data_IF_340410424138
#
_entry.id   IF_340410424138
#
_cell.length_a   1.000
_cell.length_b   1.000
_cell.length_c   1.000
_cell.angle_alpha   90.00
_cell.angle_beta   90.00
_cell.angle_gamma   90.00
#
_symmetry.space_group_name_H-M   'P 1'
#
loop_
_entity.id
_entity.type
_entity.pdbx_description
1 polymer ?
#
# COMPACT_ATOMS: atom_id res chain seq x y z
N UNK A 1 52.13 53.68 -47.56
CA UNK A 1 50.74 52.55 -47.63
C UNK A 1 51.65 51.48 -46.65
N UNK A 2 52.71 51.21 -46.66
CA UNK A 2 52.89 49.82 -45.90
C UNK A 2 53.00 49.87 -44.30
N UNK A 3 53.12 51.34 -43.59
CA UNK A 3 53.31 51.27 -42.16
C UNK A 3 51.85 51.42 -41.64
N UNK A 4 50.56 51.33 -42.16
CA UNK A 4 49.12 51.99 -41.70
C UNK A 4 48.80 50.36 -41.66
N UNK A 5 49.61 49.28 -42.93
CA UNK A 5 48.93 47.70 -43.00
C UNK A 5 49.63 47.15 -41.72
N UNK A 6 50.75 47.47 -41.23
CA UNK A 6 51.60 46.97 -40.17
C UNK A 6 50.88 47.26 -38.82
N UNK A 7 50.23 48.60 -38.63
CA UNK A 7 50.00 48.96 -37.09
C UNK A 7 48.41 48.41 -36.84
N UNK A 8 47.35 48.18 -38.62
CA UNK A 8 46.22 47.53 -38.07
C UNK A 8 46.35 45.83 -37.96
N UNK A 9 47.54 45.62 -38.54
CA UNK A 9 47.95 44.28 -37.97
C UNK A 9 48.34 44.07 -36.41
N UNK A 10 48.83 44.72 -35.90
CA UNK A 10 49.13 44.65 -34.23
C UNK A 10 47.93 44.73 -33.35
N UNK A 11 46.86 45.90 -34.07
CA UNK A 11 45.75 46.21 -33.11
C UNK A 11 44.82 45.29 -33.56
N UNK A 12 44.72 44.50 -34.59
CA UNK A 12 43.95 43.33 -34.59
C UNK A 12 44.22 41.93 -34.10
N UNK A 13 45.84 41.71 -33.60
CA UNK A 13 46.10 40.64 -33.08
C UNK A 13 45.73 40.70 -31.36
N UNK A 14 46.12 42.36 -31.12
CA UNK A 14 45.37 42.80 -29.16
C UNK A 14 44.00 42.58 -29.20
N UNK A 15 43.44 43.01 -29.88
CA UNK A 15 41.61 42.95 -29.91
C UNK A 15 41.71 41.24 -30.12
N UNK A 16 42.07 40.71 -30.90
CA UNK A 16 41.72 39.04 -31.07
C UNK A 16 42.21 38.43 -29.86
N UNK A 17 43.53 38.39 -28.78
CA UNK A 17 44.01 37.75 -27.72
C UNK A 17 42.95 37.90 -26.51
N UNK A 18 42.74 39.99 -26.42
CA UNK A 18 41.85 39.88 -25.51
C UNK A 18 40.67 39.02 -25.69
N UNK A 19 39.58 39.08 -26.95
CA UNK A 19 38.74 38.42 -27.10
C UNK A 19 38.60 36.79 -27.09
N UNK A 20 39.86 35.89 -27.13
CA UNK A 20 40.14 35.03 -26.51
C UNK A 20 40.18 34.63 -25.29
N UNK A 21 40.47 35.61 -24.90
CA UNK A 21 40.67 35.81 -22.80
C UNK A 21 39.36 35.70 -22.32
N UNK A 22 38.60 36.96 -23.26
CA UNK A 22 37.30 37.40 -22.80
C UNK A 22 36.27 36.02 -22.70
N UNK A 23 36.04 35.19 -23.99
CA UNK A 23 35.83 34.23 -24.12
C UNK A 23 36.01 32.74 -23.49
N UNK A 24 37.56 32.62 -23.04
CA UNK A 24 38.26 31.71 -22.31
C UNK A 24 37.01 31.73 -20.44
N UNK A 25 37.25 32.68 -20.47
CA UNK A 25 36.84 33.35 -19.08
C UNK A 25 35.19 32.96 -18.74
N UNK A 26 34.49 32.99 -20.20
CA UNK A 26 32.98 32.98 -20.02
C UNK A 26 32.85 31.52 -20.24
N UNK A 27 33.69 30.90 -20.91
CA UNK A 27 33.65 29.24 -21.02
C UNK A 27 33.97 28.49 -20.01
N UNK A 28 34.61 29.22 -18.97
CA UNK A 28 35.21 28.80 -17.74
C UNK A 28 34.02 29.03 -16.58
N UNK A 29 32.80 30.03 -16.75
CA UNK A 29 31.86 30.47 -16.05
C UNK A 29 30.97 29.38 -16.32
N UNK A 30 30.68 28.89 -17.63
CA UNK A 30 29.67 28.09 -18.09
C UNK A 30 29.51 26.97 -18.00
N UNK A 31 31.27 26.46 -17.53
CA UNK A 31 31.86 25.12 -16.73
C UNK A 31 31.65 24.89 -15.64
N UNK A 32 31.82 25.80 -14.55
CA UNK A 32 31.65 25.91 -13.40
C UNK A 32 30.11 26.04 -13.07
N UNK A 33 29.14 26.16 -14.19
CA UNK A 33 27.84 26.44 -13.85
C UNK A 33 27.39 24.98 -14.38
N UNK A 34 27.93 24.64 -15.38
CA UNK A 34 27.73 23.08 -16.11
C UNK A 34 27.88 21.78 -14.86
N UNK A 35 29.02 21.97 -14.53
CA UNK A 35 29.77 21.41 -12.79
C UNK A 35 29.04 21.48 -11.83
N UNK A 36 28.48 22.54 -11.76
CA UNK A 36 27.36 22.71 -10.69
C UNK A 36 25.98 22.11 -10.43
N UNK A 37 25.59 22.00 -12.01
CA UNK A 37 24.33 21.39 -12.36
C UNK A 37 24.88 19.99 -12.82
N UNK A 38 25.49 19.51 -12.66
CA UNK A 38 25.96 18.14 -12.73
C UNK A 38 26.21 17.52 -11.45
N UNK A 39 26.41 17.97 -10.32
CA UNK A 39 26.74 17.83 -9.47
C UNK A 39 25.32 18.04 -8.14
N UNK A 40 24.89 19.28 -9.03
CA UNK A 40 23.45 19.08 -8.42
C UNK A 40 22.35 17.98 -8.93
N UNK A 41 22.27 17.70 -10.37
CA UNK A 41 21.94 16.33 -10.99
C UNK A 41 22.35 15.27 -10.31
N UNK A 42 23.51 15.30 -10.11
CA UNK A 42 24.39 13.87 -9.32
C UNK A 42 23.53 13.43 -8.75
N UNK A 43 23.39 14.40 -7.56
CA UNK A 43 22.86 14.39 -6.09
C UNK A 43 21.30 14.12 -6.18
N UNK A 44 20.05 14.61 -7.16
CA UNK A 44 19.14 14.78 -8.07
C UNK A 44 18.88 13.23 -8.26
N UNK A 45 19.84 12.32 -9.24
CA UNK A 45 19.97 11.54 -9.45
C UNK A 45 20.16 10.14 -8.54
N UNK A 46 20.83 10.53 -7.46
CA UNK A 46 20.84 9.36 -6.32
C UNK A 46 19.44 9.58 -5.30
N UNK A 47 19.21 10.88 -4.97
CA UNK A 47 18.01 11.01 -4.89
C UNK A 47 16.70 9.97 -5.58
N UNK A 48 16.77 10.64 -6.75
CA UNK A 48 15.78 9.61 -7.49
C UNK A 48 16.23 8.42 -7.64
N UNK A 49 17.47 7.52 -7.61
CA UNK A 49 17.66 6.22 -7.51
C UNK A 49 16.74 6.02 -6.07
N UNK A 50 16.68 5.94 -4.97
CA UNK A 50 16.64 5.95 -4.01
C UNK A 50 14.80 6.02 -3.74
N UNK A 51 14.55 6.94 -4.49
CA UNK A 51 12.89 7.05 -4.49
C UNK A 51 12.50 6.20 -5.79
N UNK A 52 13.22 5.77 -6.73
CA UNK A 52 12.44 4.90 -7.82
C UNK A 52 12.82 3.20 -6.81
N UNK A 53 13.55 2.95 -6.08
CA UNK A 53 14.10 1.83 -5.24
C UNK A 53 12.61 1.87 -4.11
N UNK A 54 12.26 2.64 -3.49
CA UNK A 54 11.14 2.55 -2.59
C UNK A 54 9.39 2.49 -3.35
N UNK A 55 9.89 3.46 -4.23
CA UNK A 55 8.52 2.97 -4.96
C UNK A 55 8.37 1.04 -5.75
N UNK A 56 9.62 0.90 -6.20
CA UNK A 56 9.75 -0.01 -6.71
C UNK A 56 9.19 -1.12 -5.62
N UNK A 57 10.22 -1.06 -4.56
CA UNK A 57 9.17 -2.59 -3.40
C UNK A 57 8.19 -1.85 -2.83
N UNK A 58 7.18 -0.11 -2.80
CA UNK A 58 5.87 0.27 -2.32
C UNK A 58 4.88 -1.05 -3.80
N UNK A 59 5.61 -0.91 -4.65
CA UNK A 59 4.61 -1.47 -5.49
C UNK A 59 4.62 -2.74 -5.61
N UNK A 60 5.90 -3.80 -5.49
CA UNK A 60 5.56 -5.35 -4.93
C UNK A 60 4.95 -5.49 -3.98
N UNK A 61 5.12 -4.96 -2.74
CA UNK A 61 4.04 -5.10 -1.75
C UNK A 61 2.35 -4.77 -1.99
N UNK A 62 2.43 -3.62 -2.94
CA UNK A 62 0.94 -3.29 -3.48
C UNK A 62 0.50 -4.33 -3.93
N UNK A 63 1.14 -4.66 -5.07
CA UNK A 63 1.05 -6.28 -5.83
C UNK A 63 0.77 -7.27 -4.74
N UNK A 64 1.09 -7.62 -3.92
CA UNK A 64 1.14 -8.51 -3.13
C UNK A 64 0.07 -8.64 -2.41
N UNK A 65 -0.53 -7.49 -2.10
CA UNK A 65 -2.07 -6.76 -1.15
C UNK A 65 -3.03 -6.95 -2.10
N UNK A 66 -2.97 -7.08 -3.05
CA UNK A 66 -4.45 -6.79 -4.67
C UNK A 66 -4.33 -8.61 -4.93
N UNK A 67 -3.44 -9.00 -4.91
CA UNK A 67 -3.26 -10.57 -5.10
C UNK A 67 -4.36 -11.28 -3.90
N UNK A 68 -3.61 -11.28 -3.11
CA UNK A 68 -4.42 -11.25 -1.50
C UNK A 68 -5.76 -11.04 -1.36
N UNK A 69 -6.30 -9.82 -1.55
CA UNK A 69 -7.37 -9.26 -1.46
C UNK A 69 -8.20 -10.09 -2.57
N UNK A 70 -7.35 -9.76 -4.22
CA UNK A 70 -8.02 -10.91 -4.95
C UNK A 70 -8.59 -11.90 -4.89
N UNK A 71 -7.71 -12.82 -3.87
CA UNK A 71 -8.09 -14.31 -3.11
C UNK A 71 -9.04 -14.49 -2.22
N UNK A 72 -8.57 -13.44 -1.48
CA UNK A 72 -9.92 -13.32 -0.48
C UNK A 72 -11.18 -13.46 -0.93
N UNK A 73 -11.44 -12.20 -1.94
CA UNK A 73 -12.78 -11.99 -2.54
C UNK A 73 -13.08 -13.49 -3.28
N UNK A 74 -12.47 -14.14 -3.80
CA UNK A 74 -13.19 -15.30 -4.56
C UNK A 74 -13.44 -16.26 -3.76
N UNK A 75 -12.54 -16.18 -2.74
CA UNK A 75 -12.87 -17.70 -1.65
C UNK A 75 -14.39 -16.83 -0.58
N UNK A 76 -14.24 -15.32 -0.61
CA UNK A 76 -15.87 -14.99 -0.09
C UNK A 76 -16.84 -15.36 -1.07
N UNK A 77 -16.64 -14.82 -2.37
CA UNK A 77 -17.46 -15.20 -3.31
C UNK A 77 -18.21 -17.02 -3.73
N UNK A 78 -16.58 -17.28 -3.43
CA UNK A 78 -17.06 -19.17 -3.44
C UNK A 78 -18.05 -19.97 -1.76
N UNK A 79 -17.74 -18.76 -0.87
CA UNK A 79 -18.31 -19.55 0.36
C UNK A 79 -19.80 -18.84 0.33
N UNK A 80 -20.12 -18.01 -0.17
CA UNK A 80 -21.20 -17.20 -0.35
C UNK A 80 -22.22 -18.07 -1.57
N UNK A 81 -21.69 -18.33 -1.83
CA UNK A 81 -22.22 -18.70 -3.45
C UNK A 81 -22.29 -20.55 -3.60
N UNK A 82 -22.14 -20.98 -2.56
CA UNK A 82 -21.40 -22.78 -3.00
C UNK A 82 -22.76 -23.35 -3.14
N UNK A 83 -22.91 -24.05 -4.23
CA UNK A 83 -23.85 -25.46 -4.70
C UNK A 83 -25.14 -24.75 -4.74
N UNK A 84 -25.11 -23.85 -5.38
CA UNK A 84 -26.60 -23.49 -5.86
C UNK A 84 -27.32 -22.27 -4.34
N UNK A 85 -26.64 -21.75 -3.33
CA UNK A 85 -27.10 -21.43 -2.56
C UNK A 85 -26.36 -19.45 -2.78
N UNK A 86 -27.66 -19.30 -3.45
CA UNK A 86 -27.05 -17.43 -3.76
C UNK A 86 -27.22 -16.87 -2.29
N UNK A 87 -27.01 -16.46 -1.78
CA UNK A 87 -27.04 -15.98 -0.21
C UNK A 87 -28.09 -13.94 -0.46
N UNK A 88 -27.34 -13.49 -1.73
CA UNK A 88 -28.34 -12.53 -2.19
C UNK A 88 -29.74 -12.56 -2.64
N UNK A 89 -29.89 -14.18 -3.59
CA UNK A 89 -31.18 -14.45 -3.95
C UNK A 89 -31.88 -15.21 -2.38
N UNK A 90 -31.32 -16.10 -1.86
CA UNK A 90 -31.98 -16.23 -0.54
C UNK A 90 -32.14 -15.14 0.79
N UNK A 91 -31.45 -14.33 0.99
CA UNK A 91 -31.61 -12.79 1.49
C UNK A 91 -33.38 -12.13 1.04
N UNK A 92 -33.32 -11.86 -0.09
CA UNK A 92 -34.72 -11.59 -0.80
C UNK A 92 -35.85 -12.52 -1.09
N UNK A 93 -35.72 -14.07 -1.29
CA UNK A 93 -36.93 -15.35 -0.95
C UNK A 93 -37.08 -15.11 0.83
N UNK A 94 -35.76 -15.24 1.57
CA UNK A 94 -36.14 -15.61 3.00
C UNK A 94 -35.52 -14.68 3.63
N UNK A 95 -35.98 -13.49 3.84
CA UNK A 95 -35.55 -12.29 4.79
C UNK A 95 -35.41 -12.41 6.33
N UNK A 96 -36.91 -12.86 6.26
CA UNK A 96 -36.69 -13.02 7.86
C UNK A 96 -35.96 -14.76 8.63
N UNK A 97 -35.78 -15.50 7.81
CA UNK A 97 -34.52 -16.40 7.92
C UNK A 97 -33.12 -15.80 8.27
N UNK A 98 -33.09 -15.12 7.26
CA UNK A 98 -31.60 -14.85 6.76
C UNK A 98 -31.57 -13.72 8.09
N UNK A 99 -32.18 -12.62 8.38
CA UNK A 99 -32.32 -11.77 9.22
C UNK A 99 -32.06 -12.22 11.03
N UNK A 100 -32.67 -13.55 11.15
CA UNK A 100 -32.37 -14.19 12.58
C UNK A 100 -31.68 -15.09 12.80
N UNK A 101 -30.47 -15.50 11.63
CA UNK A 101 -29.48 -15.90 11.37
C UNK A 101 -28.22 -15.31 12.04
N UNK A 102 -28.52 -13.78 10.82
CA UNK A 102 -27.52 -12.90 10.79
C UNK A 102 -27.52 -12.55 12.47
N UNK A 103 -28.33 -11.60 12.98
CA UNK A 103 -28.64 -11.41 14.43
C UNK A 103 -28.21 -12.07 15.70
N UNK A 104 -28.80 -13.63 15.26
CA UNK A 104 -28.20 -14.41 15.99
C UNK A 104 -26.74 -14.81 16.46
N UNK A 105 -26.20 -14.91 15.38
CA UNK A 105 -24.39 -14.98 14.67
C UNK A 105 -23.61 -13.41 15.28
N UNK A 106 -24.47 -12.34 15.35
CA UNK A 106 -23.95 -11.06 15.37
C UNK A 106 -24.14 -11.03 17.03
N UNK A 107 -25.11 -11.62 18.15
CA UNK A 107 -25.33 -11.26 19.06
C UNK A 107 -24.22 -12.50 19.89
N UNK A 108 -24.54 -13.50 19.39
CA UNK A 108 -22.80 -14.75 19.30
C UNK A 108 -21.81 -14.05 19.77
N UNK A 109 -21.29 -13.55 18.24
CA UNK A 109 -19.86 -13.27 18.59
C UNK A 109 -19.93 -12.17 19.78
N UNK A 110 -20.81 -11.24 19.89
CA UNK A 110 -20.77 -10.15 20.75
C UNK A 110 -19.99 -10.90 22.02
N UNK A 111 -21.21 -11.34 22.35
CA UNK A 111 -20.75 -12.93 23.58
C UNK A 111 -19.72 -13.30 24.04
N UNK A 112 -18.90 -13.58 22.46
CA UNK A 112 -17.79 -14.22 22.33
C UNK A 112 -16.68 -13.28 22.62
N UNK A 113 -16.83 -11.45 22.39
CA UNK A 113 -15.70 -10.80 22.36
C UNK A 113 -16.02 -10.49 24.29
N UNK A 114 -17.00 -10.12 24.72
CA UNK A 114 -17.29 -9.86 26.08
C UNK A 114 -16.48 -11.20 26.91
N UNK A 115 -16.74 -12.57 26.82
CA UNK A 115 -16.11 -13.61 27.52
C UNK A 115 -14.57 -13.55 27.17
N UNK A 116 -14.37 -13.30 25.87
CA UNK A 116 -12.52 -13.06 25.98
C UNK A 116 -12.50 -11.99 26.95
N UNK A 117 -13.12 -10.92 26.94
CA UNK A 117 -12.44 -9.82 27.74
C UNK A 117 -12.85 -10.10 29.24
N UNK A 118 -13.40 -11.21 29.55
CA UNK A 118 -13.30 -11.31 31.19
C UNK A 118 -14.67 -11.54 32.02
N UNK A 119 -15.81 -11.30 31.05
CA UNK A 119 -17.33 -11.38 31.24
C UNK A 119 -17.52 -13.06 32.16
N UNK A 120 -18.35 -13.26 32.99
CA UNK A 120 -18.70 -14.12 33.59
C UNK A 120 -19.97 -14.72 32.64
N UNK A 121 -20.07 -16.15 32.52
CA UNK A 121 -20.46 -17.48 32.08
C UNK A 121 -21.36 -17.39 32.67
N UNK A 122 -22.91 -16.89 32.36
CA UNK A 122 -24.03 -17.47 32.59
C UNK A 122 -24.16 -18.95 32.93
N UNK A 123 -25.23 -19.74 33.51
CA UNK A 123 -25.62 -20.38 33.94
C UNK A 123 -26.37 -21.40 33.06
N UNK A 124 -26.57 -20.48 31.17
CA UNK A 124 -27.08 -21.05 30.92
C UNK A 124 -26.52 -21.45 29.91
N UNK A 125 -25.16 -21.05 29.78
CA UNK A 125 -23.73 -21.17 29.09
C UNK A 125 -23.16 -22.49 29.56
N UNK A 126 -23.43 -22.80 31.07
CA UNK A 126 -22.40 -23.33 31.67
C UNK A 126 -23.11 -25.32 31.74
N UNK A 127 -24.43 -24.92 31.20
CA UNK A 127 -25.73 -26.10 31.45
C UNK A 127 -25.85 -26.46 29.47
N UNK A 128 -25.55 -25.67 28.84
CA UNK A 128 -25.50 -25.97 27.44
C UNK A 128 -25.03 -26.94 27.02
N UNK A 129 -25.97 -28.52 26.40
CA UNK A 129 -25.44 -29.67 26.04
C UNK A 129 -25.22 -29.93 24.92
N UNK A 130 -26.04 -29.13 23.82
CA UNK A 130 -26.40 -29.10 22.58
C UNK A 130 -25.92 -28.46 22.03
N UNK A 131 -25.65 -28.51 20.89
CA UNK A 131 -25.13 -27.31 19.44
C UNK A 131 -26.25 -25.74 19.42
N UNK A 132 -27.43 -26.72 19.26
CA UNK A 132 -28.36 -25.66 19.20
C UNK A 132 -28.24 -24.44 20.68
N UNK A 133 -27.98 -25.15 21.68
CA UNK A 133 -28.40 -24.12 23.14
C UNK A 133 -26.99 -23.36 23.26
N UNK A 134 -25.48 -23.76 22.80
CA UNK A 134 -24.29 -22.78 22.89
C UNK A 134 -24.05 -21.87 22.23
N UNK A 135 -23.37 -21.04 22.22
CA UNK A 135 -22.76 -19.92 21.40
C UNK A 135 -22.05 -21.12 20.00
N UNK A 136 -22.23 -20.61 18.94
CA UNK A 136 -21.61 -21.47 18.19
C UNK A 136 -20.31 -20.74 17.54
N UNK A 137 -20.17 -19.51 18.16
CA UNK A 137 -18.77 -18.78 17.19
C UNK A 137 -17.50 -18.95 18.32
N UNK A 138 -17.81 -19.10 19.53
CA UNK A 138 -17.16 -19.90 20.40
C UNK A 138 -16.95 -20.59 21.32
N UNK A 139 -17.45 -22.31 20.94
CA UNK A 139 -17.95 -23.06 21.66
C UNK A 139 -16.93 -23.20 23.19
N UNK A 140 -15.53 -23.52 22.92
CA UNK A 140 -14.64 -23.60 24.29
C UNK A 140 -14.82 -22.42 25.22
N UNK A 141 -15.07 -21.50 24.53
CA UNK A 141 -15.18 -19.82 25.77
C UNK A 141 -16.19 -20.06 26.19
N UNK A 142 -17.75 -20.27 25.50
CA UNK A 142 -19.07 -20.27 26.36
C UNK A 142 -19.08 -21.27 26.95
N UNK A 143 -18.51 -22.65 27.09
CA UNK A 143 -18.85 -23.66 27.62
C UNK A 143 -17.42 -24.20 27.77
N UNK A 144 -16.33 -23.77 28.44
CA UNK A 144 -15.29 -25.23 28.56
C UNK A 144 -15.63 -26.55 28.66
N UNK A 145 -16.39 -27.21 29.36
CA UNK A 145 -16.73 -28.31 29.52
C UNK A 145 -17.73 -28.74 28.90
N UNK A 146 -18.22 -28.26 27.32
CA UNK A 146 -19.07 -28.80 26.30
C UNK A 146 -18.32 -29.95 25.45
N UNK A 147 -19.02 -30.81 25.66
CA UNK A 147 -18.82 -31.81 24.70
C UNK A 147 -19.95 -32.38 23.99
N UNK A 148 -20.12 -32.08 22.59
CA UNK A 148 -21.37 -32.42 21.47
C UNK A 148 -21.62 -33.86 21.82
N UNK A 149 -22.45 -33.99 22.69
CA UNK A 149 -23.46 -35.25 21.93
C UNK A 149 -23.53 -35.36 20.42
N UNK A 150 -23.23 -36.95 19.96
CA UNK A 150 -23.44 -37.41 18.74
C UNK A 150 -24.92 -37.42 18.01
#
# INVERSE_FOLDING_TARGET
MMVVLLMSGIAGAGVYVMKLRADNATLKANQIELEKGIEAQTKLIEQQKVDFEAIMESNKKLNVLVQTFKKDLDELDKRFNKKKRDVGKLAIERSKSVERVINKGSAEATRCVELASGAERTEQELKATKKSEINTMCPSLANPNFVPYE
#
